data_IF_195796799043
#
_entry.id   IF_195796799043
#
_cell.length_a   1.000
_cell.length_b   1.000
_cell.length_c   1.000
_cell.angle_alpha   90.00
_cell.angle_beta   90.00
_cell.angle_gamma   90.00
#
_symmetry.space_group_name_H-M   'P 1'
#
loop_
_entity.id
_entity.type
_entity.pdbx_description
1 polymer ?
#
# COMPACT_ATOMS: atom_id res chain seq x y z
N UNK A 1 18.16 20.72 6.60
CA UNK A 1 17.73 19.91 5.60
C UNK A 1 18.50 19.47 4.33
N UNK A 2 19.07 18.33 4.09
CA UNK A 2 20.32 18.13 2.82
C UNK A 2 19.23 18.42 1.54
N UNK A 3 19.92 19.24 0.41
CA UNK A 3 19.41 19.19 -0.61
C UNK A 3 19.06 18.33 -1.72
N UNK A 4 18.03 17.91 -2.03
CA UNK A 4 18.29 16.83 -3.04
C UNK A 4 18.13 16.99 -4.17
N UNK A 5 19.74 17.31 -5.29
CA UNK A 5 19.85 17.27 -5.97
C UNK A 5 19.68 16.36 -7.60
N UNK A 6 19.49 14.93 -6.72
CA UNK A 6 20.04 14.16 -7.73
C UNK A 6 18.61 13.98 -8.89
N UNK A 7 19.11 13.59 -10.45
CA UNK A 7 18.06 13.44 -11.26
C UNK A 7 17.48 11.95 -11.08
N UNK A 8 16.24 11.84 -11.62
CA UNK A 8 15.79 10.38 -11.43
C UNK A 8 15.35 10.13 -12.55
N UNK A 9 15.33 8.39 -12.65
CA UNK A 9 14.71 7.48 -14.15
C UNK A 9 14.07 6.91 -12.90
N UNK A 10 12.31 6.78 -14.18
CA UNK A 10 11.80 5.99 -13.70
C UNK A 10 11.51 4.80 -14.83
N UNK A 11 11.76 3.40 -14.09
CA UNK A 11 11.18 2.48 -14.77
C UNK A 11 9.72 1.73 -14.02
N UNK A 12 8.90 1.91 -15.30
CA UNK A 12 7.13 1.21 -14.90
C UNK A 12 6.70 2.59 -14.57
N UNK A 13 5.98 3.06 -16.22
CA UNK A 13 5.35 4.13 -16.35
C UNK A 13 3.51 3.73 -15.74
N UNK A 14 3.77 2.93 -14.88
CA UNK A 14 1.95 2.58 -14.48
C UNK A 14 1.63 3.36 -13.80
N UNK A 15 0.33 3.06 -13.07
CA UNK A 15 0.12 4.06 -11.50
C UNK A 15 0.77 4.56 -10.86
N UNK A 16 1.78 3.64 -10.43
CA UNK A 16 2.79 4.26 -9.26
C UNK A 16 3.61 4.85 -9.94
N UNK A 17 4.66 4.79 -10.50
CA UNK A 17 5.66 5.58 -11.32
C UNK A 17 5.26 6.54 -12.16
N UNK A 18 3.75 6.68 -12.84
CA UNK A 18 3.25 8.29 -12.84
C UNK A 18 3.09 9.41 -12.04
N UNK A 19 2.51 8.39 -10.76
CA UNK A 19 2.10 9.42 -9.80
C UNK A 19 3.00 9.71 -9.04
N UNK A 20 3.85 8.96 -8.63
CA UNK A 20 5.59 9.45 -8.39
C UNK A 20 6.10 10.06 -9.01
N UNK A 21 6.43 10.47 -10.27
CA UNK A 21 6.94 11.10 -11.41
C UNK A 21 6.16 12.28 -11.73
N UNK A 22 4.68 12.60 -11.49
CA UNK A 22 3.67 13.84 -10.70
C UNK A 22 4.63 14.63 -9.90
N UNK A 23 4.91 13.76 -8.43
CA UNK A 23 4.99 14.39 -7.30
C UNK A 23 6.34 14.36 -7.64
N UNK A 24 7.58 14.38 -8.19
CA UNK A 24 8.83 14.52 -8.38
C UNK A 24 8.94 16.22 -8.78
N UNK A 25 8.10 15.87 -10.18
CA UNK A 25 8.09 17.42 -10.98
C UNK A 25 7.37 18.30 -9.89
N UNK A 26 6.23 18.40 -9.34
CA UNK A 26 5.58 19.18 -8.33
C UNK A 26 6.38 19.65 -7.33
N UNK A 27 7.05 18.90 -6.78
CA UNK A 27 8.86 18.94 -5.52
C UNK A 27 9.66 19.81 -6.22
N UNK A 28 9.71 19.79 -7.73
CA UNK A 28 10.97 20.60 -8.60
C UNK A 28 12.12 19.88 -8.93
N UNK A 29 11.85 18.36 -8.65
CA UNK A 29 12.83 17.30 -9.25
C UNK A 29 12.59 16.83 -9.99
N UNK A 30 13.98 16.35 -10.85
CA UNK A 30 13.71 16.54 -12.08
C UNK A 30 13.88 14.92 -12.24
N UNK A 31 12.68 14.66 -13.49
CA UNK A 31 12.68 13.31 -13.95
C UNK A 31 13.25 13.37 -15.52
N UNK A 32 14.55 12.81 -15.52
CA UNK A 32 15.62 12.57 -16.74
C UNK A 32 15.07 11.76 -17.55
N UNK A 33 14.85 10.83 -17.05
CA UNK A 33 14.73 9.43 -17.93
C UNK A 33 13.17 8.20 -17.51
N UNK A 34 13.05 7.66 -18.45
CA UNK A 34 11.74 7.03 -18.40
C UNK A 34 11.59 6.08 -19.27
N UNK A 35 11.31 4.73 -18.48
CA UNK A 35 10.89 3.41 -19.37
C UNK A 35 9.71 2.68 -19.40
N UNK A 36 9.45 1.80 -19.74
CA UNK A 36 8.11 1.06 -19.89
C UNK A 36 8.15 -0.05 -20.70
N UNK A 37 7.66 -1.05 -20.76
CA UNK A 37 7.61 -2.33 -21.61
C UNK A 37 6.10 -1.95 -22.47
N UNK A 38 5.22 -1.27 -21.67
CA UNK A 38 3.87 -0.63 -22.40
C UNK A 38 4.25 0.36 -23.19
N UNK A 39 4.68 0.55 -24.31
CA UNK A 39 4.51 1.41 -24.99
C UNK A 39 3.80 2.57 -25.48
N UNK A 40 2.67 2.33 -24.68
CA UNK A 40 1.38 3.44 -24.71
C UNK A 40 1.84 4.31 -23.20
N UNK A 41 1.69 3.27 -22.25
CA UNK A 41 1.78 4.17 -20.87
C UNK A 41 3.50 4.64 -20.66
N UNK A 42 4.50 4.37 -21.86
CA UNK A 42 5.30 4.79 -21.71
C UNK A 42 5.32 6.24 -22.47
N UNK A 43 4.72 6.09 -23.57
CA UNK A 43 4.70 7.46 -24.51
C UNK A 43 4.00 8.60 -23.44
N UNK A 44 2.67 8.02 -23.00
CA UNK A 44 1.60 8.52 -22.42
C UNK A 44 2.41 9.68 -21.18
N UNK A 45 3.21 9.05 -20.52
CA UNK A 45 4.25 9.59 -19.54
C UNK A 45 5.09 10.21 -19.86
N UNK A 46 6.26 9.69 -20.73
CA UNK A 46 7.19 10.82 -21.79
C UNK A 46 6.77 12.52 -21.97
N UNK A 47 5.84 12.49 -22.91
CA UNK A 47 4.68 13.49 -23.10
C UNK A 47 4.25 14.43 -21.21
N UNK A 48 4.14 13.84 -20.33
CA UNK A 48 3.62 14.54 -19.27
C UNK A 48 5.02 15.21 -18.40
N UNK A 49 5.94 14.09 -18.14
CA UNK A 49 7.10 14.31 -17.86
C UNK A 49 7.72 15.55 -18.96
N UNK A 50 7.81 16.01 -20.34
CA UNK A 50 8.92 16.07 -21.15
C UNK A 50 9.87 16.01 -21.40
N UNK A 51 10.11 14.52 -21.14
CA UNK A 51 11.33 13.60 -21.44
C UNK A 51 11.21 12.82 -22.45
N UNK A 52 12.50 12.45 -22.86
CA UNK A 52 12.37 11.23 -24.46
C UNK A 52 12.25 9.68 -23.76
N UNK A 53 11.23 9.13 -24.58
CA UNK A 53 11.49 7.10 -23.71
C UNK A 53 12.83 6.67 -23.31
N UNK A 54 13.09 5.85 -22.68
CA UNK A 54 14.13 5.37 -23.31
C UNK A 54 14.52 3.88 -24.09
N UNK A 55 14.99 3.32 -24.24
CA UNK A 55 14.96 1.86 -24.98
C UNK A 55 15.04 1.12 -23.95
N UNK A 56 15.51 0.96 -22.87
CA UNK A 56 15.79 -0.33 -21.97
C UNK A 56 15.50 0.70 -20.69
N UNK A 57 15.62 -0.26 -19.47
CA UNK A 57 15.85 0.13 -18.13
C UNK A 57 17.26 0.55 -17.72
N UNK A 58 18.21 -0.01 -18.32
CA UNK A 58 19.99 0.43 -18.20
C UNK A 58 20.02 1.45 -19.29
N UNK A 59 19.30 1.61 -20.38
CA UNK A 59 19.77 2.91 -21.03
C UNK A 59 19.13 4.44 -19.70
N UNK A 60 17.35 4.13 -19.46
CA UNK A 60 17.19 5.25 -18.32
C UNK A 60 18.10 5.30 -17.40
N UNK A 61 18.68 4.08 -16.73
CA UNK A 61 19.14 4.33 -15.43
C UNK A 61 21.03 5.46 -15.85
N UNK A 62 21.53 5.16 -16.95
CA UNK A 62 22.39 5.60 -17.46
C UNK A 62 22.53 7.03 -16.97
N UNK A 63 21.44 7.84 -17.26
CA UNK A 63 21.54 9.05 -17.38
C UNK A 63 20.89 9.48 -16.35
N UNK A 64 20.61 9.13 -14.85
CA UNK A 64 19.81 9.71 -14.05
C UNK A 64 21.21 9.19 -12.45
N UNK A 65 21.13 9.57 -11.31
CA UNK A 65 21.60 9.48 -10.64
C UNK A 65 20.47 8.26 -9.68
N UNK A 66 19.22 8.32 -9.70
CA UNK A 66 18.52 7.58 -8.84
C UNK A 66 17.28 7.05 -9.77
N UNK A 67 17.36 5.57 -9.49
CA UNK A 67 16.64 4.60 -10.36
C UNK A 67 15.35 4.31 -10.06
N UNK A 68 14.37 4.43 -9.76
CA UNK A 68 12.81 4.27 -8.95
C UNK A 68 12.61 3.23 -9.97
N UNK A 69 12.23 2.22 -9.49
CA UNK A 69 11.76 0.63 -10.03
C UNK A 69 10.07 0.27 -10.32
N UNK A 70 9.39 0.95 -10.52
CA UNK A 70 7.75 0.43 -10.26
C UNK A 70 6.99 -0.19 -10.76
N UNK A 71 7.79 -1.47 -11.55
CA UNK A 71 7.39 -2.39 -12.21
C UNK A 71 6.30 -3.59 -11.51
N UNK A 72 5.84 -4.64 -12.06
CA UNK A 72 5.50 -5.61 -10.83
C UNK A 72 6.12 -6.23 -9.99
N UNK A 73 6.43 -6.50 -8.62
CA UNK A 73 6.90 -7.17 -7.61
C UNK A 73 8.07 -8.39 -8.72
N UNK A 74 7.87 -9.14 -9.34
CA UNK A 74 7.84 -10.46 -9.68
C UNK A 74 9.00 -9.83 -10.97
N UNK A 75 9.37 -8.97 -11.09
CA UNK A 75 10.26 -8.25 -12.25
C UNK A 75 11.24 -6.76 -11.60
N UNK A 76 11.05 -6.58 -10.43
CA UNK A 76 12.13 -6.23 -9.92
C UNK A 76 13.45 -5.76 -9.58
N UNK A 77 13.35 -7.50 -9.11
CA UNK A 77 14.95 -7.88 -9.24
C UNK A 77 15.49 -8.46 -10.95
N UNK A 78 14.90 -8.38 -11.63
CA UNK A 78 15.10 -8.73 -13.20
C UNK A 78 15.88 -7.44 -13.72
N UNK A 79 14.85 -6.39 -13.39
CA UNK A 79 15.05 -5.27 -13.73
C UNK A 79 16.21 -4.70 -13.12
N UNK A 80 16.80 -4.62 -11.68
CA UNK A 80 17.51 -4.20 -10.74
C UNK A 80 18.99 -4.90 -11.77
N UNK A 81 18.96 -6.65 -11.94
CA UNK A 81 19.75 -7.45 -12.93
C UNK A 81 20.17 -7.18 -14.53
N UNK A 82 19.46 -6.49 -14.95
CA UNK A 82 19.48 -5.71 -16.27
C UNK A 82 20.87 -4.74 -15.90
N UNK A 83 20.17 -3.44 -15.24
CA UNK A 83 20.88 -2.64 -14.91
C UNK A 83 22.11 -2.57 -14.21
N UNK A 84 22.38 -3.59 -13.52
CA UNK A 84 23.83 -4.23 -13.08
C UNK A 84 25.00 -4.40 -14.03
N UNK A 85 24.17 -5.31 -15.14
CA UNK A 85 24.98 -5.90 -15.87
C UNK A 85 25.41 -4.82 -16.90
N UNK A 86 24.87 -3.78 -16.86
CA UNK A 86 25.23 -2.89 -18.61
C UNK A 86 26.63 -2.22 -17.87
N UNK A 87 27.34 -2.01 -19.11
CA UNK A 87 28.48 -1.37 -19.26
C UNK A 87 28.86 0.03 -18.77
N UNK A 88 28.06 -0.02 -18.11
CA UNK A 88 28.15 2.16 -17.08
C UNK A 88 28.47 1.66 -15.70
N UNK A 89 29.12 2.31 -15.05
CA UNK A 89 29.00 2.17 -13.87
C UNK A 89 28.02 2.94 -13.15
N UNK A 90 27.80 1.73 -11.95
CA UNK A 90 26.36 2.21 -11.36
C UNK A 90 26.55 2.66 -9.48
N UNK A 91 28.21 2.63 -9.61
CA UNK A 91 28.29 2.87 -8.03
C UNK A 91 28.23 3.95 -7.30
N UNK A 92 27.49 4.39 -6.32
CA UNK A 92 26.74 5.53 -5.72
C UNK A 92 25.47 5.82 -6.46
N UNK A 93 25.23 5.30 -7.53
CA UNK A 93 23.92 5.55 -7.99
C UNK A 93 22.61 4.84 -6.77
N UNK A 94 22.14 5.81 -6.79
CA UNK A 94 20.40 5.09 -5.90
C UNK A 94 19.75 4.13 -6.67
N UNK A 95 19.19 2.73 -5.97
CA UNK A 95 17.82 2.08 -6.37
C UNK A 95 16.82 2.05 -5.53
N UNK A 96 15.93 2.70 -6.25
CA UNK A 96 14.63 2.60 -5.09
C UNK A 96 13.53 1.66 -5.97
N UNK A 97 13.20 0.50 -5.27
CA UNK A 97 11.81 -0.11 -5.57
C UNK A 97 10.84 0.84 -4.35
N UNK A 98 9.64 0.55 -5.11
CA UNK A 98 8.20 1.12 -4.32
C UNK A 98 7.42 -0.40 -4.20
N UNK A 99 7.77 -1.41 -4.00
CA UNK A 99 6.83 -2.52 -3.52
C UNK A 99 6.82 -2.54 -2.00
N UNK A 100 5.40 -2.96 -1.26
CA UNK A 100 5.42 -2.88 -0.02
C UNK A 100 5.72 -4.07 0.78
N UNK A 101 6.21 -5.25 -0.26
CA UNK A 101 6.43 -6.49 0.87
C UNK A 101 7.74 -6.83 0.39
N UNK A 102 8.47 -6.98 -1.13
CA UNK A 102 9.37 -6.89 -1.18
C UNK A 102 10.73 -6.36 0.04
N UNK A 103 11.50 -7.21 0.05
CA UNK A 103 12.97 -6.58 0.87
C UNK A 103 14.23 -6.14 -0.19
N UNK A 104 14.94 -5.45 0.65
CA UNK A 104 16.01 -4.86 -0.28
C UNK A 104 16.90 -5.85 -0.89
N UNK A 105 16.49 -7.35 -0.62
CA UNK A 105 17.40 -8.22 -1.45
C UNK A 105 16.54 -8.24 -3.03
N UNK A 106 15.80 -7.78 -3.37
CA UNK A 106 15.59 -7.42 -5.00
C UNK A 106 16.35 -6.70 -5.36
N UNK A 107 17.35 -5.82 -4.80
CA UNK A 107 18.25 -4.96 -5.36
C UNK A 107 19.58 -5.36 -4.72
N UNK A 108 19.56 -6.53 -4.57
CA UNK A 108 20.96 -6.90 -4.38
C UNK A 108 22.02 -6.96 -5.40
N UNK A 109 21.66 -7.30 -6.64
CA UNK A 109 23.24 -7.13 -8.31
C UNK A 109 23.04 -5.74 -7.82
N UNK A 110 22.38 -4.24 -7.70
CA UNK A 110 22.88 -3.54 -7.61
C UNK A 110 23.79 -3.18 -6.81
N UNK A 111 23.04 -3.21 -5.44
CA UNK A 111 24.18 -3.31 -4.18
C UNK A 111 25.70 -3.98 -4.10
N UNK A 112 25.48 -5.29 -4.92
CA UNK A 112 27.15 -5.81 -5.31
C UNK A 112 28.12 -4.76 -6.29
N UNK A 113 27.65 -3.83 -6.84
CA UNK A 113 28.25 -3.18 -7.66
C UNK A 113 28.67 -2.01 -6.85
N UNK A 114 28.23 -1.53 -5.75
CA UNK A 114 28.40 -0.47 -5.13
C UNK A 114 27.43 0.55 -5.03
N UNK A 115 26.18 0.41 -5.67
CA UNK A 115 25.10 0.86 -5.51
C UNK A 115 24.60 1.50 -3.77
N UNK A 116 23.25 2.44 -3.63
CA UNK A 116 22.80 2.37 -2.61
C UNK A 116 21.78 2.19 -3.01
N UNK A 117 20.82 1.05 -1.69
CA UNK A 117 19.36 0.17 -2.22
C UNK A 117 18.54 0.75 -1.43
N UNK A 118 17.24 1.20 -1.79
CA UNK A 118 16.04 1.88 -0.60
C UNK A 118 14.90 1.11 -1.08
N UNK A 119 14.41 0.71 0.46
CA UNK A 119 12.93 0.64 -0.27
C UNK A 119 11.94 2.04 -0.07
N UNK A 120 11.53 2.59 -1.23
CA UNK A 120 10.21 3.68 -0.47
C UNK A 120 8.83 3.40 -0.89
N UNK A 121 8.15 2.81 0.04
CA UNK A 121 6.69 2.45 0.03
C UNK A 121 5.55 3.92 0.47
N UNK A 122 4.82 4.31 -0.40
CA UNK A 122 3.72 4.68 -0.35
C UNK A 122 2.95 3.91 0.30
N UNK A 123 1.88 4.27 1.43
CA UNK A 123 0.94 3.54 2.17
C UNK A 123 -0.62 4.50 1.23
N UNK A 124 -0.62 3.88 0.01
CA UNK A 124 -1.49 4.72 -0.21
C UNK A 124 -2.46 3.81 -1.26
N UNK A 125 -3.15 4.24 -2.15
CA UNK A 125 -4.04 3.65 -3.17
C UNK A 125 -3.74 4.34 -4.29
N UNK A 126 -3.55 3.30 -5.71
CA UNK A 126 -3.94 3.81 -6.82
C UNK A 126 -4.49 3.46 -7.79
N UNK A 127 -6.12 3.71 -7.03
CA UNK A 127 -7.15 3.78 -8.42
C UNK A 127 -6.71 4.38 -9.79
N UNK A 128 -6.65 5.33 -9.88
CA UNK A 128 -6.13 6.07 -10.92
C UNK A 128 -4.72 7.70 -10.88
N UNK A 129 -4.16 7.48 -11.70
CA UNK A 129 -2.55 8.02 -11.87
C UNK A 129 -2.78 9.33 -11.59
N UNK A 130 -3.74 10.38 -11.84
CA UNK A 130 -3.82 11.88 -11.01
C UNK A 130 -3.96 11.55 -9.74
N UNK A 131 -5.20 11.47 -9.35
CA UNK A 131 -5.75 11.23 -7.82
C UNK A 131 -4.40 10.64 -6.72
N UNK A 132 -4.11 9.98 -7.31
CA UNK A 132 -2.93 9.33 -7.12
C UNK A 132 -1.64 9.94 -6.30
N UNK A 133 -1.13 10.73 -7.65
CA UNK A 133 -0.03 11.78 -7.14
C UNK A 133 -0.32 12.52 -6.38
N UNK A 134 -1.83 13.18 -5.92
CA UNK A 134 -2.47 14.14 -5.07
C UNK A 134 -2.14 13.52 -3.70
N UNK A 135 -2.47 12.56 -3.46
CA UNK A 135 -2.65 11.42 -2.21
C UNK A 135 -1.54 11.11 -2.00
N UNK A 136 0.04 11.41 -2.53
CA UNK A 136 1.07 11.45 -1.88
C UNK A 136 1.43 12.32 -1.24
N UNK A 137 1.06 13.25 -1.85
CA UNK A 137 1.16 14.64 -0.55
C UNK A 137 0.59 14.17 0.61
N UNK A 138 1.27 14.14 2.02
CA UNK A 138 0.15 14.02 3.02
C UNK A 138 0.16 12.23 3.76
N UNK A 139 0.60 11.57 2.30
CA UNK A 139 0.48 9.90 2.41
C UNK A 139 1.68 9.55 3.43
N UNK A 140 2.00 8.72 4.26
CA UNK A 140 2.99 7.88 4.64
C UNK A 140 4.05 7.07 3.98
N UNK A 141 5.16 7.06 4.28
CA UNK A 141 6.27 5.99 3.06
C UNK A 141 7.03 5.27 4.11
N UNK A 142 6.02 4.34 4.07
CA UNK A 142 7.32 3.23 4.78
C UNK A 142 8.82 3.10 3.77
N UNK A 143 9.78 3.17 4.99
CA UNK A 143 10.98 3.52 4.11
C UNK A 143 11.90 2.16 4.75
N UNK A 144 13.03 1.78 4.10
CA UNK A 144 14.05 0.89 4.15
C UNK A 144 15.41 1.12 3.34
N UNK A 145 16.09 0.84 4.14
CA UNK A 145 17.56 1.12 3.33
C UNK A 145 18.70 0.82 3.93
N UNK A 146 19.88 0.51 2.88
CA UNK A 146 20.62 -0.33 3.22
C UNK A 146 21.91 0.31 4.39
N UNK A 147 21.52 1.22 4.20
CA UNK A 147 22.84 1.98 5.91
C UNK A 147 22.10 3.56 6.16
N UNK A 148 22.69 3.93 7.29
CA UNK A 148 21.63 5.38 7.81
C UNK A 148 22.11 6.52 6.60
N UNK A 149 23.22 6.93 6.04
CA UNK A 149 22.90 7.83 4.94
C UNK A 149 22.05 7.56 3.95
N UNK A 150 21.46 6.54 3.52
CA UNK A 150 20.85 6.23 2.82
C UNK A 150 19.31 6.40 3.38
N UNK A 151 19.63 5.72 4.28
CA UNK A 151 17.79 6.16 5.12
C UNK A 151 17.48 7.82 5.36
N UNK A 152 18.75 8.41 5.96
CA UNK A 152 18.68 10.12 6.07
C UNK A 152 18.37 10.62 4.78
N UNK A 153 18.54 10.29 3.35
CA UNK A 153 18.33 10.35 2.29
C UNK A 153 16.86 10.12 1.72
N UNK A 154 16.39 9.08 2.30
CA UNK A 154 15.15 8.48 1.97
C UNK A 154 13.88 9.27 2.88
N UNK A 155 14.56 9.80 3.89
CA UNK A 155 13.60 11.09 5.25
C UNK A 155 13.07 12.10 4.16
N UNK A 156 14.64 12.75 3.41
CA UNK A 156 14.73 13.77 3.04
C UNK A 156 13.88 13.89 1.58
N UNK A 157 14.32 13.28 0.93
CA UNK A 157 13.23 12.59 -0.24
C UNK A 157 11.64 12.34 -0.43
N UNK A 158 11.57 11.82 0.84
CA UNK A 158 9.30 11.83 1.26
C UNK A 158 9.11 13.17 1.77
N UNK A 159 9.99 13.86 2.49
CA UNK A 159 9.55 14.87 3.14
C UNK A 159 9.54 15.96 1.88
N UNK A 160 10.46 15.54 0.91
CA UNK A 160 10.45 16.84 -0.22
C UNK A 160 9.38 16.91 -1.56
N UNK A 161 9.00 15.35 -1.50
CA UNK A 161 7.65 15.61 -2.00
C UNK A 161 6.70 15.24 -0.99
N UNK A 162 6.54 15.81 0.30
CA UNK A 162 5.29 16.02 0.90
C UNK A 162 4.64 15.20 1.33
N UNK A 163 5.32 13.90 1.56
CA UNK A 163 4.83 12.85 2.41
C UNK A 163 5.78 13.11 3.93
N UNK A 164 5.31 12.07 4.63
CA UNK A 164 5.81 11.00 6.58
C UNK A 164 6.58 9.85 5.75
N UNK A 165 7.78 10.09 6.59
CA UNK A 165 8.51 8.96 6.56
C UNK A 165 8.35 8.18 7.91
N UNK A 166 8.18 6.46 7.78
CA UNK A 166 8.28 5.36 8.74
C UNK A 166 9.37 4.54 8.73
N UNK A 167 9.68 4.51 9.22
CA UNK A 167 11.25 3.70 9.19
C UNK A 167 10.86 2.00 9.66
N UNK A 168 11.12 1.59 8.35
CA UNK A 168 10.58 -0.36 8.43
C UNK A 168 11.61 -1.08 8.28
N UNK A 169 12.48 -2.13 9.35
CA UNK A 169 12.86 -3.18 9.16
C UNK A 169 13.16 -4.23 7.70
N UNK A 170 14.23 -3.99 7.36
CA UNK A 170 14.59 -5.01 6.34
C UNK A 170 13.17 -6.18 6.61
N UNK A 171 13.75 -7.24 7.77
CA UNK A 171 12.56 -8.48 7.90
C UNK A 171 11.42 -7.93 8.26
N UNK A 172 10.66 -6.62 8.45
CA UNK A 172 9.43 -6.68 8.96
C UNK A 172 8.65 -6.67 7.43
N UNK A 173 8.81 -6.17 6.38
CA UNK A 173 8.48 -5.70 4.98
C UNK A 173 7.33 -6.50 4.93
N UNK A 174 7.39 -7.45 5.15
CA UNK A 174 5.70 -8.35 4.70
C UNK A 174 5.09 -8.47 5.88
N UNK A 175 5.39 -8.27 6.85
CA UNK A 175 4.21 -8.24 8.16
C UNK A 175 3.78 -6.61 8.31
N UNK A 176 4.81 -5.55 7.77
CA UNK A 176 3.96 -4.10 7.49
C UNK A 176 3.15 -4.09 5.98
N UNK A 177 3.28 -5.11 5.14
CA UNK A 177 2.32 -5.17 4.17
C UNK A 177 1.16 -5.72 4.06
N UNK A 178 1.21 -6.81 4.89
CA UNK A 178 0.18 -7.46 5.39
C UNK A 178 -0.75 -6.45 5.93
N UNK A 179 -0.33 -5.49 6.99
CA UNK A 179 -1.39 -4.49 7.58
C UNK A 179 -1.80 -3.38 6.55
N UNK A 180 -1.14 -2.92 5.56
CA UNK A 180 -1.38 -2.06 4.34
C UNK A 180 -2.84 -2.91 3.89
N UNK A 181 -2.31 -4.42 3.45
CA UNK A 181 -3.78 -5.28 2.69
C UNK A 181 -4.58 -5.24 4.17
N UNK A 182 -4.57 -5.78 5.48
CA UNK A 182 -5.98 -5.47 6.06
C UNK A 182 -6.60 -4.19 5.71
N UNK A 183 -5.85 -3.09 6.08
CA UNK A 183 -6.76 -1.38 6.08
C UNK A 183 -7.18 -1.26 4.73
N UNK A 184 -6.89 -2.05 3.59
CA UNK A 184 -7.24 -1.12 2.38
C UNK A 184 -8.00 -2.63 1.94
N UNK A 185 -7.36 -3.53 1.32
CA UNK A 185 -7.92 -4.76 0.03
C UNK A 185 -9.20 -5.37 1.47
N UNK A 186 -8.98 -5.54 2.13
CA UNK A 186 -9.70 -6.22 2.83
C UNK A 186 -10.81 -5.46 3.25
N UNK A 187 -10.74 -4.43 3.68
CA UNK A 187 -12.29 -3.64 3.35
C UNK A 187 -12.54 -3.78 2.49
N UNK A 188 -12.12 -3.60 0.99
CA UNK A 188 -12.97 -3.42 -0.37
C UNK A 188 -13.70 -4.92 -0.37
N UNK A 189 -13.30 -5.91 0.36
CA UNK A 189 -13.60 -7.82 0.09
C UNK A 189 -14.95 -7.87 1.16
N UNK A 190 -14.80 -6.83 2.44
CA UNK A 190 -15.70 -6.66 3.27
C UNK A 190 -17.05 -6.49 2.88
N UNK A 191 -16.80 -4.86 2.11
CA UNK A 191 -17.92 -4.50 1.82
C UNK A 191 -18.60 -5.41 0.32
N UNK A 192 -17.64 -5.52 -0.35
CA UNK A 192 -18.49 -6.43 -1.15
C UNK A 192 -19.26 -7.85 -0.86
N UNK A 193 -18.42 -8.59 0.48
CA UNK A 193 -19.59 -9.49 1.13
C UNK A 193 -20.96 -8.96 1.85
N UNK A 194 -20.52 -7.27 2.36
CA UNK A 194 -21.80 -6.64 2.72
C UNK A 194 -23.04 -6.50 2.00
N UNK A 195 -22.19 -6.02 0.52
CA UNK A 195 -23.06 -5.88 -0.72
C UNK A 195 -24.07 -7.31 -1.30
N UNK A 196 -23.11 -8.19 -1.43
CA UNK A 196 -23.79 -9.85 -1.25
C UNK A 196 -24.79 -10.10 -0.50
N UNK A 197 -25.12 -9.36 0.68
CA UNK A 197 -25.59 -9.86 1.97
C UNK A 197 -27.13 -9.19 1.17
N UNK A 198 -26.98 -7.89 0.75
CA UNK A 198 -28.13 -6.82 0.34
C UNK A 198 -28.55 -7.44 -0.84
N UNK A 199 -28.20 -8.11 -1.86
CA UNK A 199 -28.52 -8.86 -3.19
C UNK A 199 -29.37 -9.85 -2.49
N UNK A 200 -29.00 -10.80 -1.97
CA UNK A 200 -30.05 -11.90 -1.38
C UNK A 200 -31.00 -11.25 -0.39
N UNK A 201 -31.34 -10.49 0.02
CA UNK A 201 -32.51 -9.93 0.13
C UNK A 201 -33.00 -8.92 -0.91
N UNK A 202 -33.02 -9.14 -2.05
CA UNK A 202 -33.33 -8.59 -3.09
C UNK A 202 -33.04 -7.09 -3.28
N UNK A 203 -31.94 -6.31 -2.37
CA UNK A 203 -31.99 -4.90 -2.96
C UNK A 203 -30.64 -4.65 -3.95
N UNK A 204 -30.06 -3.80 -4.90
CA UNK A 204 -29.55 -3.93 -5.81
C UNK A 204 -28.39 -3.39 -5.29
N UNK A 205 -27.60 -3.91 -6.37
CA UNK A 205 -25.99 -3.55 -5.93
C UNK A 205 -25.58 -1.96 -5.62
N UNK A 206 -26.51 -1.13 -6.57
CA UNK A 206 -26.05 0.28 -6.79
C UNK A 206 -26.89 0.82 -5.41
N UNK A 207 -27.68 0.44 -4.84
CA UNK A 207 -28.59 0.96 -4.09
C UNK A 207 -28.85 0.38 -2.64
N UNK A 208 -27.69 -1.05 -2.49
CA UNK A 208 -27.00 -1.50 -1.39
C UNK A 208 -25.37 -0.71 -1.24
N UNK A 209 -24.57 -0.19 -2.00
CA UNK A 209 -23.97 0.68 -2.06
C UNK A 209 -24.18 2.09 -1.24
N UNK A 210 -24.96 2.09 -2.06
CA UNK A 210 -25.82 4.03 -1.52
C UNK A 210 -25.91 3.77 -0.39
N UNK A 211 -26.45 2.84 0.25
CA UNK A 211 -26.90 2.43 2.12
C UNK A 211 -25.41 2.35 2.83
N UNK A 212 -24.59 1.88 2.08
CA UNK A 212 -23.50 1.25 3.18
C UNK A 212 -22.39 2.03 3.41
N UNK A 213 -22.27 2.89 1.86
CA UNK A 213 -21.00 3.75 2.09
C UNK A 213 -21.25 5.55 3.20
N UNK A 214 -22.56 5.93 3.23
CA UNK A 214 -22.46 6.37 4.71
C UNK A 214 -22.19 5.53 5.93
N UNK A 215 -22.00 4.80 6.09
CA UNK A 215 -21.94 3.78 7.59
C UNK A 215 -20.36 3.30 7.21
N UNK A 216 -19.88 3.04 6.20
CA UNK A 216 -18.18 2.88 6.13
C UNK A 216 -17.25 4.34 6.15
N UNK A 217 -17.61 5.26 6.16
CA UNK A 217 -16.99 6.70 6.25
C UNK A 217 -17.65 7.11 7.57
N UNK A 218 -18.51 6.79 8.53
CA UNK A 218 -18.67 7.11 9.71
C UNK A 218 -18.06 6.17 10.69
N UNK A 219 -17.61 4.83 10.23
CA UNK A 219 -17.06 4.22 10.55
C UNK A 219 -15.48 4.34 10.71
N UNK A 220 -14.90 4.51 9.63
CA UNK A 220 -13.18 5.52 9.54
C UNK A 220 -13.34 6.64 10.07
N UNK A 221 -14.61 7.73 10.30
CA UNK A 221 -14.20 9.02 10.81
C UNK A 221 -14.40 8.49 12.89
N UNK A 222 -15.18 7.73 13.17
CA UNK A 222 -15.30 6.72 14.36
C UNK A 222 -13.88 5.82 14.80
N UNK A 223 -13.09 5.41 14.17
CA UNK A 223 -11.86 4.93 14.10
C UNK A 223 -10.65 6.38 14.44
N UNK A 224 -11.19 7.45 13.41
CA UNK A 224 -10.18 8.33 13.81
C UNK A 224 -10.34 8.93 15.16
N UNK A 225 -11.44 9.09 15.33
CA UNK A 225 -11.49 9.94 16.35
C UNK A 225 -11.48 9.62 18.21
N UNK A 226 -12.08 7.94 17.61
CA UNK A 226 -12.02 7.24 19.07
C UNK A 226 -10.91 5.87 19.40
N UNK A 227 -10.35 5.96 17.98
CA UNK A 227 -9.01 4.54 18.48
C UNK A 227 -10.45 3.10 17.81
N UNK A 228 -9.22 2.67 17.91
CA UNK A 228 -9.54 0.63 16.76
C UNK A 228 -10.58 0.56 18.04
N UNK A 229 -10.12 0.16 19.57
CA UNK A 229 -10.96 -0.52 20.25
C UNK A 229 -12.13 -0.13 20.70
N UNK A 230 -12.15 1.54 20.99
CA UNK A 230 -13.75 2.34 21.15
C UNK A 230 -14.90 2.17 19.97
N UNK A 231 -13.83 2.46 18.99
CA UNK A 231 -14.70 2.38 17.52
C UNK A 231 -15.45 1.35 17.07
N UNK A 232 -15.63 0.61 18.09
CA UNK A 232 -16.16 -0.99 17.86
C UNK A 232 -17.42 -0.84 18.46
N UNK A 233 -18.46 -1.07 17.49
CA UNK A 233 -20.23 -1.11 17.74
C UNK A 233 -20.73 -2.23 17.78
N UNK A 234 -22.27 -2.32 18.18
CA UNK A 234 -23.28 -3.24 16.84
C UNK A 234 -22.80 -5.06 18.58
N UNK A 235 -23.35 -6.37 18.35
CA UNK A 235 -23.64 -7.24 19.32
C UNK A 235 -22.33 -7.38 19.83
N UNK A 236 -20.96 -7.82 19.54
CA UNK A 236 -19.88 -7.73 19.61
C UNK A 236 -19.37 -7.05 20.76
N UNK A 237 -19.69 -5.99 20.45
CA UNK A 237 -19.74 -4.90 21.66
C UNK A 237 -20.09 -4.98 22.49
N UNK A 238 -21.35 -5.06 22.48
CA UNK A 238 -22.38 -5.85 23.67
C UNK A 238 -22.23 -6.55 24.66
N UNK A 239 -21.65 -7.67 24.08
CA UNK A 239 -22.24 -9.23 24.66
C UNK A 239 -23.61 -9.58 23.85
N UNK A 240 -23.68 -9.22 22.56
CA UNK A 240 -25.48 -10.13 22.38
C UNK A 240 -24.79 -11.55 21.72
N UNK A 241 -24.95 -12.54 22.58
CA UNK A 241 -25.10 -13.37 22.32
C UNK A 241 -26.12 -13.93 21.45
N UNK A 242 -27.56 -13.62 21.44
CA UNK A 242 -28.58 -14.04 20.81
C UNK A 242 -28.70 -13.24 19.23
N UNK A 243 -27.99 -12.23 19.25
CA UNK A 243 -27.72 -11.57 17.70
C UNK A 243 -26.88 -11.98 16.66
N UNK A 244 -25.62 -12.47 17.32
CA UNK A 244 -24.70 -13.56 17.22
C UNK A 244 -25.40 -14.77 16.54
N UNK A 245 -26.15 -15.60 17.19
CA UNK A 245 -26.70 -16.37 17.13
C UNK A 245 -27.63 -16.79 15.60
N UNK A 246 -28.61 -15.65 15.83
CA UNK A 246 -29.21 -15.06 14.68
C UNK A 246 -28.40 -15.00 13.05
N UNK A 247 -27.68 -14.52 13.63
CA UNK A 247 -26.62 -13.96 12.25
C UNK A 247 -26.11 -15.44 11.50
N UNK A 248 -25.76 -16.27 12.60
CA UNK A 248 -24.95 -17.57 12.29
C UNK A 248 -26.06 -18.23 11.55
N UNK A 249 -27.04 -18.58 12.45
CA UNK A 249 -28.21 -19.50 11.87
C UNK A 249 -28.87 -18.72 10.50
N UNK A 250 -29.32 -17.71 10.02
CA UNK A 250 -29.26 -16.94 8.78
C UNK A 250 -28.10 -17.49 7.59
N UNK A 251 -27.02 -17.50 8.20
CA UNK A 251 -25.79 -17.77 7.08
C UNK A 251 -25.80 -19.27 6.79
N UNK A 252 -26.43 -20.01 7.76
CA UNK A 252 -26.09 -21.74 7.27
C UNK A 252 -26.34 -22.10 6.30
N UNK A 253 -27.08 -21.59 5.07
CA UNK A 253 -27.00 -21.99 3.63
C UNK A 253 -25.78 -21.03 2.68
N UNK A 254 -24.64 -19.82 3.37
CA UNK A 254 -23.72 -19.44 2.81
C UNK A 254 -22.30 -19.89 3.57
N UNK A 255 -22.08 -20.61 3.08
CA UNK A 255 -20.87 -21.03 3.76
C UNK A 255 -19.64 -20.69 3.61
N UNK A 256 -19.52 -19.53 2.89
CA UNK A 256 -18.18 -18.57 2.59
C UNK A 256 -18.53 -17.45 3.24
N UNK A 257 -19.98 -17.00 3.41
CA UNK A 257 -20.65 -15.47 4.03
C UNK A 257 -19.95 -16.16 5.35
N UNK A 258 -20.53 -17.20 5.94
CA UNK A 258 -21.15 -17.89 7.26
C UNK A 258 -19.25 -17.54 7.64
N UNK A 259 -17.97 -18.19 7.33
CA UNK A 259 -16.64 -18.46 7.44
C UNK A 259 -16.24 -17.01 7.48
N UNK A 260 -16.35 -16.32 6.64
CA UNK A 260 -15.58 -14.68 6.42
C UNK A 260 -16.28 -14.54 7.97
N UNK A 261 -17.83 -14.03 7.94
CA UNK A 261 -18.39 -13.51 9.48
C UNK A 261 -17.85 -14.48 10.65
N UNK A 262 -17.38 -15.36 10.76
CA UNK A 262 -17.02 -16.32 11.78
C UNK A 262 -15.66 -15.49 12.48
N UNK A 263 -14.35 -15.56 11.29
CA UNK A 263 -13.17 -15.43 11.28
C UNK A 263 -13.02 -14.00 11.77
N UNK A 264 -13.81 -12.50 11.25
CA UNK A 264 -13.82 -11.05 11.74
C UNK A 264 -14.35 -11.25 12.70
N UNK A 265 -15.61 -12.12 13.35
CA UNK A 265 -16.31 -11.76 14.36
C UNK A 265 -14.89 -12.65 15.74
N UNK A 266 -14.38 -13.77 15.17
CA UNK A 266 -13.43 -14.13 16.35
C UNK A 266 -12.41 -12.74 16.34
N UNK A 267 -11.68 -12.50 16.00
CA UNK A 267 -10.97 -11.21 16.15
C UNK A 267 -11.27 -10.20 16.80
N UNK A 268 -12.77 -9.73 16.44
CA UNK A 268 -13.46 -8.74 17.18
C UNK A 268 -13.74 -9.10 18.48
N UNK A 269 -13.06 -10.47 19.25
CA UNK A 269 -13.47 -10.59 20.34
C UNK A 269 -11.86 -10.30 21.21
N UNK A 270 -10.88 -9.97 20.87
CA UNK A 270 -9.88 -9.53 20.86
C UNK A 270 -10.08 -7.83 21.12
N UNK A 271 -10.82 -7.44 20.45
CA UNK A 271 -11.30 -5.87 21.39
C UNK A 271 -12.13 -6.02 22.48
N UNK A 272 -12.77 -6.85 21.98
CA UNK A 272 -13.94 -7.09 23.26
C UNK A 272 -13.35 -6.59 24.55
N UNK A 273 -12.07 -7.84 24.71
CA UNK A 273 -11.08 -8.44 25.72
C UNK A 273 -10.66 -6.80 26.06
N UNK A 274 -9.81 -6.51 24.80
CA UNK A 274 -8.89 -5.49 25.76
C UNK A 274 -9.87 -4.03 25.88
N UNK A 275 -11.08 -3.94 25.61
CA UNK A 275 -11.80 -3.46 26.28
C UNK A 275 -12.45 -2.97 27.49
N UNK A 276 -12.35 -4.63 28.16
CA UNK A 276 -12.82 -4.83 29.37
C UNK A 276 -13.87 -4.44 30.30
N UNK A 277 -14.83 -4.05 28.96
CA UNK A 277 -16.42 -3.57 29.34
C UNK A 277 -17.50 -4.81 29.81
N UNK A 278 -17.06 -5.99 29.38
CA UNK A 278 -18.12 -7.00 29.32
C UNK A 278 -17.23 -8.34 30.52
N UNK A 279 -18.24 -8.61 30.99
CA UNK A 279 -17.95 -9.85 31.20
C UNK A 279 -17.23 -11.30 30.63
N UNK A 280 -16.22 -11.99 31.21
CA UNK A 280 -15.42 -12.84 30.81
C UNK A 280 -16.75 -14.24 30.41
N UNK A 281 -17.68 -14.23 31.25
CA UNK A 281 -18.46 -15.56 30.76
C UNK A 281 -19.71 -15.01 29.34
N UNK A 282 -19.69 -13.31 29.06
CA UNK A 282 -20.32 -12.97 27.86
C UNK A 282 -19.06 -13.35 26.69
N UNK A 283 -18.19 -12.98 26.78
CA UNK A 283 -17.10 -13.49 25.76
C UNK A 283 -17.04 -15.38 25.36
N UNK A 284 -16.81 -15.60 26.27
CA UNK A 284 -16.67 -17.33 26.18
C UNK A 284 -17.89 -17.89 25.45
N UNK A 285 -19.12 -17.43 25.71
CA UNK A 285 -20.24 -17.69 25.06
C UNK A 285 -19.99 -17.44 23.68
N UNK A 286 -19.52 -16.42 23.26
CA UNK A 286 -19.49 -15.75 22.19
C UNK A 286 -18.48 -16.58 21.17
N UNK A 287 -17.37 -17.00 22.04
CA UNK A 287 -16.32 -17.72 21.20
C UNK A 287 -16.61 -19.17 21.31
N UNK A 288 -17.36 -19.66 22.00
CA UNK A 288 -18.32 -21.04 21.42
C UNK A 288 -19.29 -21.10 20.76
N UNK A 289 -20.00 -20.30 20.21
CA UNK A 289 -20.71 -19.80 18.48
C UNK A 289 -19.87 -19.73 17.67
N UNK A 290 -18.71 -19.01 17.44
CA UNK A 290 -18.20 -18.71 16.62
C UNK A 290 -17.06 -19.39 16.11
#
# INVERSE_FOLDING_TARGET
MMVIEETFAIVGAGKVGTAVGIALKEAGLRVQALYDIDHRALREAADLFGVEASRSPADAAKSADAIIITTPDDMVEKVCEEVALSKFDIAGKIFIHMSGALTLEALLPAARKGAKTLCIHPIQTFADKKTAARMLKGSVFGITASDESSTNWARNFVEKIGGKSLQIRNEDRVLYHIAAVIASNFLVMIEHAAVSVFEKIGVKRDDALEALIPLVRQTVDNIQRFGVVRALTGPLARGDVGTIKAHLDSLENEPELKTLYRAVSKWGLNIARERGELEITSIDKMARLL
#
